data_IF_346809274646
#
_entry.id   IF_346809274646
#
_cell.length_a   1.000
_cell.length_b   1.000
_cell.length_c   1.000
_cell.angle_alpha   90.00
_cell.angle_beta   90.00
_cell.angle_gamma   90.00
#
_symmetry.space_group_name_H-M   'P 1'
#
loop_
_entity.id
_entity.type
_entity.pdbx_description
1 polymer ?
#
# COMPACT_ATOMS: atom_id res chain seq x y z
N UNK A 1 -0.23 10.56 25.83
CA UNK A 1 0.55 10.60 24.79
C UNK A 1 1.70 11.75 24.54
N UNK A 2 1.38 12.71 25.08
CA UNK A 2 2.36 13.51 25.24
C UNK A 2 4.19 13.85 25.25
N UNK A 3 3.92 13.20 26.51
CA UNK A 3 5.06 12.32 27.40
C UNK A 3 5.48 10.99 26.66
N UNK A 4 4.72 10.56 25.79
CA UNK A 4 5.49 9.15 25.49
C UNK A 4 6.05 9.95 24.16
N UNK A 5 5.07 11.12 23.16
CA UNK A 5 6.13 11.89 22.37
C UNK A 5 7.12 12.30 22.25
N UNK A 6 6.94 12.90 23.66
CA UNK A 6 8.58 13.81 23.81
C UNK A 6 9.78 12.64 23.93
N UNK A 7 9.71 11.74 25.22
CA UNK A 7 10.63 10.53 25.19
C UNK A 7 11.01 9.95 23.90
N UNK A 8 10.37 9.45 22.89
CA UNK A 8 10.02 8.92 21.71
C UNK A 8 11.10 10.14 20.65
N UNK A 9 11.03 11.13 20.62
CA UNK A 9 11.76 12.48 19.87
C UNK A 9 13.02 12.59 20.78
N UNK A 10 13.08 12.92 22.42
CA UNK A 10 14.08 13.44 22.76
C UNK A 10 15.14 12.56 23.19
N UNK A 11 14.78 10.72 23.80
CA UNK A 11 15.45 9.91 24.05
C UNK A 11 15.67 8.94 23.35
N UNK A 12 14.35 8.10 22.93
CA UNK A 12 14.55 7.04 22.04
C UNK A 12 14.78 6.71 20.57
N UNK A 13 15.08 8.24 19.91
CA UNK A 13 15.48 8.58 18.39
C UNK A 13 16.85 8.37 18.61
N UNK A 14 17.43 8.45 19.36
CA UNK A 14 18.30 9.35 19.26
C UNK A 14 19.55 8.08 19.88
N UNK A 15 18.61 7.43 20.54
CA UNK A 15 19.51 5.70 21.22
C UNK A 15 19.47 4.60 19.66
N UNK A 16 18.69 4.62 18.59
CA UNK A 16 18.82 4.17 17.31
C UNK A 16 19.91 3.87 16.96
N UNK A 17 19.79 2.64 16.83
CA UNK A 17 21.29 2.20 16.05
C UNK A 17 21.59 2.50 14.64
N UNK A 18 22.85 3.05 14.53
CA UNK A 18 22.88 3.61 12.72
C UNK A 18 21.83 4.84 12.71
N UNK A 19 21.12 5.26 13.32
CA UNK A 19 20.24 6.76 13.10
C UNK A 19 21.18 7.48 11.89
N UNK A 20 19.98 7.39 10.79
CA UNK A 20 20.17 8.31 9.58
C UNK A 20 19.74 9.47 9.67
N UNK A 21 18.24 9.29 10.03
CA UNK A 21 17.38 10.52 10.30
C UNK A 21 15.55 9.70 9.98
N UNK A 22 14.88 10.28 10.33
CA UNK A 22 13.52 9.53 9.90
C UNK A 22 13.26 9.78 8.76
N UNK A 23 12.57 8.96 8.01
CA UNK A 23 12.22 8.91 6.01
C UNK A 23 10.99 10.20 6.42
N UNK A 24 10.83 10.93 5.77
CA UNK A 24 10.10 12.01 5.32
C UNK A 24 8.85 11.89 4.23
N UNK A 25 8.90 10.32 4.00
CA UNK A 25 7.92 9.80 2.65
C UNK A 25 7.25 8.76 2.89
N UNK A 26 7.06 8.49 4.84
CA UNK A 26 6.26 7.39 5.24
C UNK A 26 5.18 8.57 5.87
N UNK A 27 4.48 9.71 5.35
CA UNK A 27 3.31 10.28 5.20
C UNK A 27 2.33 9.12 4.86
N UNK A 28 1.06 9.10 4.94
CA UNK A 28 -0.19 8.87 4.04
C UNK A 28 -0.42 9.42 2.84
N UNK A 29 -0.59 10.74 2.60
CA UNK A 29 -0.81 11.86 1.71
C UNK A 29 -2.19 12.31 2.62
N UNK A 30 -2.11 12.20 3.77
CA UNK A 30 -3.85 12.81 4.63
C UNK A 30 -3.06 12.82 5.90
N UNK A 31 -1.68 13.62 5.97
CA UNK A 31 -1.15 14.00 7.27
C UNK A 31 -0.68 13.27 8.23
N UNK A 32 -0.98 11.74 8.14
CA UNK A 32 -0.50 10.93 9.11
C UNK A 32 0.76 10.41 8.73
N UNK A 33 2.05 10.36 9.82
CA UNK A 33 3.41 9.78 9.67
C UNK A 33 3.10 8.38 10.60
N UNK A 34 4.08 7.50 9.65
CA UNK A 34 4.19 6.41 10.13
C UNK A 34 5.40 5.59 10.52
N UNK A 35 5.86 5.18 11.41
CA UNK A 35 7.51 5.09 11.56
C UNK A 35 7.94 3.55 12.39
N UNK A 36 8.74 2.84 11.72
CA UNK A 36 8.73 1.09 12.67
C UNK A 36 10.45 1.67 13.65
N UNK A 37 10.14 0.88 14.87
CA UNK A 37 11.07 0.60 15.83
C UNK A 37 11.30 -1.06 15.64
N UNK A 38 12.33 -0.94 15.47
CA UNK A 38 12.94 -2.49 15.60
C UNK A 38 13.25 -2.82 16.69
N UNK A 39 13.91 -2.20 17.39
CA UNK A 39 13.90 -2.66 18.97
C UNK A 39 13.40 -1.77 20.16
N UNK A 40 12.83 -2.55 20.53
CA UNK A 40 12.22 -1.42 22.24
C UNK A 40 13.05 -1.39 23.38
N UNK A 41 14.10 -1.97 23.14
CA UNK A 41 15.11 -1.40 24.22
C UNK A 41 15.86 0.06 24.05
N UNK A 42 15.53 0.61 22.75
CA UNK A 42 15.75 2.16 22.62
C UNK A 42 15.13 2.92 23.96
N UNK A 43 13.94 2.54 24.19
CA UNK A 43 13.48 3.18 25.38
C UNK A 43 14.23 2.87 26.60
N UNK A 44 14.76 3.80 27.59
CA UNK A 44 15.37 3.59 28.57
C UNK A 44 14.21 3.55 29.86
N UNK A 45 12.94 2.89 29.95
CA UNK A 45 12.23 2.52 30.88
C UNK A 45 12.43 0.67 30.77
N UNK A 46 12.94 0.64 29.52
CA UNK A 46 13.13 -1.38 29.43
C UNK A 46 14.53 -1.87 29.46
N UNK A 47 14.21 -2.60 30.60
CA UNK A 47 15.73 -3.15 31.10
C UNK A 47 15.44 -4.56 30.05
N UNK A 48 16.95 -4.27 29.75
CA UNK A 48 17.47 -5.70 29.32
C UNK A 48 17.30 -6.91 29.36
N UNK A 49 17.71 -6.91 30.64
CA UNK A 49 17.49 -8.03 31.77
C UNK A 49 16.09 -8.75 32.02
N UNK A 50 15.35 -7.84 31.75
CA UNK A 50 13.96 -8.42 32.28
C UNK A 50 13.12 -8.82 30.98
N UNK A 51 13.21 -8.14 29.97
CA UNK A 51 12.57 -8.86 28.55
C UNK A 51 13.33 -10.45 28.37
N UNK A 52 11.60 -11.07 27.85
CA UNK A 52 11.93 -12.30 27.16
C UNK A 52 11.99 -12.37 25.70
N UNK A 53 11.97 -11.53 25.06
CA UNK A 53 12.49 -11.02 23.41
C UNK A 53 12.45 -9.94 22.79
N UNK A 54 13.28 -9.40 22.33
CA UNK A 54 13.73 -8.58 21.72
C UNK A 54 12.60 -7.98 20.45
N UNK A 55 11.39 -7.27 20.84
CA UNK A 55 10.50 -7.02 19.46
C UNK A 55 10.31 -5.44 19.23
N UNK A 56 9.93 -5.25 18.22
CA UNK A 56 9.92 -3.95 17.31
C UNK A 56 8.12 -3.62 17.45
N UNK A 57 8.24 -2.66 17.32
CA UNK A 57 6.72 -1.56 17.58
C UNK A 57 6.33 -1.17 15.98
N UNK A 58 5.59 -0.97 15.79
CA UNK A 58 4.61 0.62 14.50
C UNK A 58 4.48 1.30 15.40
N UNK A 59 4.73 2.69 15.02
CA UNK A 59 4.23 3.87 15.93
C UNK A 59 3.82 5.07 14.65
N UNK A 60 1.90 4.85 14.73
CA UNK A 60 1.55 6.23 13.99
C UNK A 60 1.04 6.98 14.60
N UNK A 61 1.41 8.49 14.08
CA UNK A 61 0.92 9.61 14.40
C UNK A 61 -0.39 10.17 13.52
N UNK A 62 -0.67 10.65 14.19
CA UNK A 62 -2.47 10.78 13.28
C UNK A 62 -2.29 12.27 13.45
N UNK A 63 -2.58 13.05 13.09
CA UNK A 63 -2.82 15.08 12.97
C UNK A 63 -4.30 14.76 12.25
N UNK A 64 -4.69 16.25 12.36
CA UNK A 64 -5.45 17.10 12.04
C UNK A 64 -5.23 17.99 10.78
N UNK A 65 -3.82 18.07 10.66
CA UNK A 65 -3.21 18.31 9.27
C UNK A 65 -3.89 17.46 8.32
N UNK A 66 -4.12 18.50 6.71
CA UNK A 66 -4.58 17.98 5.98
C UNK A 66 -3.60 17.45 4.58
N UNK A 67 -2.94 18.06 5.31
CA UNK A 67 -1.58 17.63 3.69
C UNK A 67 -0.82 17.21 4.59
N UNK A 68 0.24 16.34 3.61
CA UNK A 68 1.68 15.71 4.25
C UNK A 68 2.94 17.20 4.41
N UNK A 69 2.68 18.30 3.58
CA UNK A 69 3.62 19.25 4.26
C UNK A 69 3.26 20.10 5.49
N UNK A 70 1.68 19.91 5.84
CA UNK A 70 1.38 20.92 7.18
C UNK A 70 1.71 19.68 8.31
N UNK A 71 1.51 18.72 8.12
CA UNK A 71 1.98 16.90 8.71
C UNK A 71 3.52 17.29 9.30
N UNK A 72 4.26 17.79 8.51
CA UNK A 72 5.80 18.04 8.29
C UNK A 72 6.20 18.88 8.93
N UNK A 73 5.58 19.92 8.83
CA UNK A 73 6.02 21.23 9.15
C UNK A 73 5.74 20.98 10.58
N UNK A 74 4.51 20.41 11.27
CA UNK A 74 4.11 20.32 12.80
C UNK A 74 4.92 19.27 13.24
N UNK A 75 5.34 18.19 12.78
CA UNK A 75 6.41 17.10 13.21
C UNK A 75 7.91 17.77 13.78
N UNK A 76 8.56 18.71 12.45
CA UNK A 76 9.38 18.93 12.82
C UNK A 76 9.40 20.21 13.29
N UNK A 77 8.53 21.01 13.82
CA UNK A 77 8.10 22.31 14.83
C UNK A 77 7.86 21.40 16.19
N UNK A 78 7.90 20.10 16.13
CA UNK A 78 7.90 19.24 17.42
C UNK A 78 9.42 18.69 17.61
N UNK A 79 10.30 19.00 16.84
CA UNK A 79 11.99 18.59 16.96
C UNK A 79 11.64 17.15 16.47
N UNK A 80 11.02 16.22 15.41
CA UNK A 80 11.49 15.08 14.76
C UNK A 80 12.90 15.20 13.82
N UNK A 81 13.75 13.90 14.28
CA UNK A 81 14.98 14.59 13.35
C UNK A 81 14.44 13.71 12.21
N UNK A 82 14.48 14.31 10.57
CA UNK A 82 13.78 13.88 9.54
C UNK A 82 15.32 14.18 8.86
N UNK A 83 15.14 13.13 6.96
CA UNK A 83 16.35 13.52 6.90
C UNK A 83 16.10 14.89 5.56
N UNK A 84 16.94 15.14 5.47
CA UNK A 84 17.16 16.68 4.48
C UNK A 84 15.77 16.31 3.10
N UNK A 85 16.33 14.91 2.58
CA UNK A 85 16.10 14.50 1.29
C UNK A 85 14.43 13.84 1.41
N UNK A 86 13.67 14.18 0.42
CA UNK A 86 12.80 13.11 0.23
C UNK A 86 10.84 14.12 1.20
N UNK A 87 11.62 15.91 1.57
CA UNK A 87 10.37 16.47 2.06
C UNK A 87 9.49 16.12 0.97
N UNK A 88 8.70 16.20 1.91
CA UNK A 88 6.88 16.84 1.42
C UNK A 88 6.82 17.47 0.69
N UNK A 89 6.53 18.33 -0.60
CA UNK A 89 6.39 19.38 -1.39
C UNK A 89 7.75 20.25 -1.63
N UNK A 90 9.04 19.36 -1.33
CA UNK A 90 10.18 20.33 -1.89
C UNK A 90 10.21 20.11 -3.13
N UNK A 91 11.18 20.45 -4.12
CA UNK A 91 11.67 20.12 -5.10
C UNK A 91 12.37 18.84 -5.62
N UNK A 92 12.97 18.26 -4.52
CA UNK A 92 13.10 16.81 -4.72
C UNK A 92 12.02 15.25 -4.47
N UNK A 93 10.56 16.11 -4.02
CA UNK A 93 9.38 14.72 -3.56
C UNK A 93 9.13 14.68 -5.06
N UNK A 94 9.16 15.45 -6.11
CA UNK A 94 8.50 15.09 -6.96
C UNK A 94 9.17 14.25 -7.93
N UNK A 95 10.44 14.39 -8.42
CA UNK A 95 11.27 13.87 -8.55
C UNK A 95 11.37 12.24 -8.22
N UNK A 96 11.54 12.29 -6.73
CA UNK A 96 11.60 11.25 -6.06
C UNK A 96 10.20 9.83 -6.23
N UNK A 97 8.97 10.45 -6.11
CA UNK A 97 7.92 10.00 -6.51
C UNK A 97 7.88 9.20 -7.68
N UNK A 98 8.47 10.32 -8.75
CA UNK A 98 8.41 9.45 -10.19
C UNK A 98 9.39 8.97 -10.81
N UNK A 99 10.52 8.98 -9.74
CA UNK A 99 11.37 7.76 -10.02
C UNK A 99 11.27 6.49 -9.48
N UNK A 100 10.49 6.68 -7.92
CA UNK A 100 9.54 5.39 -7.70
C UNK A 100 8.36 4.99 -8.38
N UNK A 101 7.33 5.45 -9.06
CA UNK A 101 6.44 5.27 -9.46
C UNK A 101 6.96 4.61 -10.95
N UNK A 102 8.29 5.23 -11.75
CA UNK A 102 8.83 4.43 -13.07
C UNK A 102 9.11 3.18 -12.40
N UNK A 103 9.76 3.04 -11.19
CA UNK A 103 10.54 1.92 -10.72
C UNK A 103 9.25 1.03 -10.87
N UNK A 104 8.14 0.83 -9.87
CA UNK A 104 7.28 -0.15 -9.74
C UNK A 104 6.52 -0.10 -11.08
N UNK A 105 6.68 0.85 -11.97
CA UNK A 105 5.90 0.33 -13.15
C UNK A 105 6.83 -0.44 -14.59
N UNK A 106 8.39 -0.05 -14.18
CA UNK A 106 9.00 -1.23 -14.99
C UNK A 106 9.51 -2.82 -14.56
N UNK A 107 9.04 -2.94 -12.75
CA UNK A 107 9.10 -4.11 -11.97
C UNK A 107 7.61 -4.42 -12.26
N UNK A 108 6.31 -4.50 -12.36
CA UNK A 108 4.98 -4.56 -12.35
C UNK A 108 5.38 -4.91 -14.15
N UNK A 109 6.06 -4.37 -15.39
CA UNK A 109 5.95 -4.93 -16.68
C UNK A 109 6.92 -6.56 -16.67
N UNK A 110 8.37 -6.40 -15.52
CA UNK A 110 9.15 -7.37 -15.86
C UNK A 110 8.64 -8.58 -15.19
N UNK A 111 7.19 -8.60 -14.22
CA UNK A 111 7.08 -9.47 -13.86
C UNK A 111 5.65 -10.17 -14.65
N UNK A 112 5.15 -8.84 -15.42
CA UNK A 112 4.04 -9.37 -16.13
C UNK A 112 4.36 -9.97 -17.63
N UNK A 113 5.66 -9.45 -18.06
CA UNK A 113 6.56 -10.89 -19.27
C UNK A 113 6.82 -11.62 -18.57
N UNK A 114 6.97 -11.76 -17.40
CA UNK A 114 7.88 -13.59 -16.73
C UNK A 114 6.35 -13.92 -16.45
N UNK A 115 5.62 -13.23 -16.27
CA UNK A 115 4.38 -14.54 -16.13
C UNK A 115 4.04 -14.66 -17.34
N UNK A 116 3.68 -13.98 -18.47
CA UNK A 116 3.39 -14.30 -19.89
C UNK A 116 3.98 -15.62 -20.37
N UNK A 117 5.67 -15.24 -20.13
CA UNK A 117 6.38 -16.49 -20.76
C UNK A 117 6.46 -17.19 -19.67
N UNK A 118 6.14 -17.79 -18.62
CA UNK A 118 5.32 -19.06 -17.99
C UNK A 118 4.08 -19.55 -18.74
N UNK A 119 3.30 -18.73 -18.60
CA UNK A 119 2.19 -19.22 -18.90
C UNK A 119 2.21 -19.27 -20.78
N UNK A 120 3.27 -19.14 -21.57
CA UNK A 120 3.43 -19.71 -22.77
C UNK A 120 4.49 -21.21 -22.39
N UNK A 121 5.43 -20.80 -21.85
CA UNK A 121 5.88 -22.29 -21.58
C UNK A 121 5.11 -23.82 -20.69
N UNK A 122 3.99 -23.16 -20.16
CA UNK A 122 3.15 -24.30 -19.51
C UNK A 122 2.20 -24.38 -21.13
N UNK A 123 1.82 -23.80 -21.81
CA UNK A 123 1.08 -24.14 -22.78
C UNK A 123 1.50 -24.76 -23.57
N UNK A 124 2.91 -24.61 -23.86
CA UNK A 124 3.78 -25.56 -24.68
C UNK A 124 3.90 -27.11 -24.11
N UNK A 125 4.08 -26.75 -22.87
CA UNK A 125 4.69 -28.27 -22.74
C UNK A 125 2.87 -29.15 -22.34
N UNK A 126 1.65 -28.19 -22.20
CA UNK A 126 0.37 -29.11 -22.00
C UNK A 126 -0.70 -28.94 -23.08
N UNK A 127 -0.70 -28.44 -23.99
CA UNK A 127 -1.21 -28.17 -25.29
C UNK A 127 -2.76 -28.51 -25.15
N UNK A 128 -3.12 -30.19 -24.81
CA UNK A 128 -4.71 -30.19 -24.71
C UNK A 128 -5.07 -29.76 -23.29
N UNK A 129 -4.53 -29.34 -22.70
CA UNK A 129 -5.40 -28.52 -21.39
C UNK A 129 -5.79 -27.31 -21.60
N UNK A 130 -5.49 -26.54 -22.53
CA UNK A 130 -5.86 -25.21 -22.75
C UNK A 130 -6.61 -25.14 -24.45
N UNK A 131 -6.65 -26.15 -25.07
CA UNK A 131 -7.35 -25.99 -26.35
C UNK A 131 -8.84 -26.11 -25.14
N UNK A 132 -9.55 -24.99 -26.03
CA UNK A 132 -11.06 -24.75 -25.42
C UNK A 132 -11.51 -26.29 -26.55
N UNK A 133 -12.67 -26.77 -25.33
CA UNK A 133 -13.55 -27.67 -26.10
C UNK A 133 -14.43 -26.88 -26.90
N UNK A 134 -14.22 -27.64 -28.10
CA UNK A 134 -14.85 -27.17 -29.43
C UNK A 134 -16.57 -27.51 -28.69
N UNK A 135 -17.55 -26.45 -29.31
CA UNK A 135 -18.70 -26.73 -29.07
C UNK A 135 -18.95 -27.86 -29.81
N UNK A 136 -19.94 -28.94 -29.65
CA UNK A 136 -20.90 -29.85 -31.00
C UNK A 136 -21.39 -28.39 -31.82
N UNK A 137 -20.88 -28.76 -32.89
CA UNK A 137 -22.04 -28.42 -33.97
C UNK A 137 -22.80 -29.59 -34.49
N UNK A 138 -23.67 -28.49 -34.17
CA UNK A 138 -24.78 -29.49 -35.17
C UNK A 138 -26.46 -30.02 -34.07
N UNK A 139 -26.76 -29.81 -33.86
CA UNK A 139 -28.64 -30.14 -34.13
C UNK A 139 -29.00 -28.85 -34.64
N UNK A 140 -29.34 -28.95 -36.04
CA UNK A 140 -30.84 -28.03 -36.45
C UNK A 140 -31.52 -28.86 -36.78
N UNK A 141 -32.33 -28.38 -35.28
CA UNK A 141 -34.30 -29.07 -35.52
C UNK A 141 -34.87 -27.38 -35.78
N UNK A 142 -35.35 -27.69 -37.35
CA UNK A 142 -36.87 -26.74 -37.86
C UNK A 142 -37.75 -26.99 -36.64
N UNK A 143 -38.72 -26.00 -36.71
CA UNK A 143 -40.00 -26.01 -36.53
C UNK A 143 -40.76 -25.67 -35.23
N UNK A 144 -41.45 -24.80 -34.97
CA UNK A 144 -42.46 -24.56 -34.14
C UNK A 144 -42.66 -23.16 -33.95
N UNK A 145 -43.73 -22.90 -35.16
CA UNK A 145 -44.77 -21.49 -34.88
C UNK A 145 -45.45 -21.54 -33.43
N UNK A 146 -45.97 -20.80 -32.86
CA UNK A 146 -47.02 -20.23 -31.58
C UNK A 146 -47.04 -19.15 -30.75
N UNK A 147 -47.10 -17.80 -31.46
CA UNK A 147 -48.29 -17.29 -31.02
C UNK A 147 -48.74 -16.85 -29.60
N UNK A 148 -48.76 -15.30 -29.00
CA UNK A 148 -49.58 -15.23 -28.40
C UNK A 148 -49.39 -14.13 -26.98
N UNK A 149 -49.53 -12.89 -27.30
CA UNK A 149 -50.44 -12.39 -25.94
C UNK A 149 -49.20 -11.98 -25.14
N UNK A 150 -49.38 -10.88 -24.68
CA UNK A 150 -50.25 -9.96 -24.47
C UNK A 150 -50.05 -9.38 -22.69
N UNK A 151 -49.97 -7.66 -22.79
CA UNK A 151 -50.12 -7.67 -21.01
C UNK A 151 -48.82 -6.92 -20.58
N UNK A 152 -48.77 -5.51 -20.78
CA UNK A 152 -48.79 -4.55 -20.71
C UNK A 152 -48.81 -4.63 -18.76
N UNK A 153 -48.50 -3.84 -17.49
CA UNK A 153 -48.53 -2.78 -16.74
C UNK A 153 -47.21 -2.49 -15.56
N UNK A 154 -46.78 -0.95 -16.21
CA UNK A 154 -46.17 -0.82 -15.17
C UNK A 154 -47.18 -0.10 -14.68
N UNK A 155 -47.06 1.21 -13.32
CA UNK A 155 -46.05 1.27 -12.25
C UNK A 155 -46.80 1.65 -11.05
N UNK A 156 -46.35 2.23 -10.24
CA UNK A 156 -46.39 3.32 -9.04
C UNK A 156 -45.36 2.91 -7.29
N UNK A 157 -44.62 3.04 -6.89
CA UNK A 157 -44.38 4.44 -6.60
C UNK A 157 -45.09 4.08 -4.79
N UNK A 158 -44.15 5.15 -3.92
CA UNK A 158 -44.39 5.51 -2.71
C UNK A 158 -44.05 4.20 -1.48
N UNK A 159 -43.04 4.77 -0.45
CA UNK A 159 -42.94 5.18 0.32
C UNK A 159 -40.68 5.40 0.81
#
# INVERSE_FOLDING_TARGET
MWEFLDRLISLAIPRVRDFRGLNPRSFDGRGNYSMGVREQIIFPEIDYDSIDQVRGLDVTISTSAQTDEEAFALLEAFGMPFRREGRPGGPDADAAAAAEEEQRKEEARARAEAEQAALEELKAENPEAYEKPQAPEGEETEGGEGDGGGGDAAPADES
#
